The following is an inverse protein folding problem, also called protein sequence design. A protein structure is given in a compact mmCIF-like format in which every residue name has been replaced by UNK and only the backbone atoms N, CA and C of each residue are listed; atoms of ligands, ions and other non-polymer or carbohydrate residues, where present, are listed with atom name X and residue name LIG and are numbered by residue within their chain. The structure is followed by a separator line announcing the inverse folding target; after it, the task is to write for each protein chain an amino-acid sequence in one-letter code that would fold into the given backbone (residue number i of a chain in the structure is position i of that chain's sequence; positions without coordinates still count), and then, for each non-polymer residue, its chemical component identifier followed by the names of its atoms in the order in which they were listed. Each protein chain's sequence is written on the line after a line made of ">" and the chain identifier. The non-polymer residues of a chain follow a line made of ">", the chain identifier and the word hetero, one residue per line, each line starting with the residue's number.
data_IF_829829846352
#
_entry.id   IF_829829846352
#
_cell.length_a   1.000
_cell.length_b   1.000
_cell.length_c   1.000
_cell.angle_alpha   90.00
_cell.angle_beta   90.00
_cell.angle_gamma   90.00
#
_symmetry.space_group_name_H-M   'P 1'
#
loop_
_entity.id
_entity.type
_entity.pdbx_description
1 polymer ?
#
# COMPACT_ATOMS: atom_id res chain seq x y z
N UNK A 1 8.07 15.63 -9.56
CA UNK A 1 8.16 14.47 -9.20
C UNK A 1 7.43 13.00 -10.58
N UNK A 2 8.33 11.92 -10.76
CA UNK A 2 7.60 11.30 -11.47
C UNK A 2 6.48 10.31 -11.09
N UNK A 3 5.28 9.97 -11.63
CA UNK A 3 4.27 9.32 -11.26
C UNK A 3 4.94 7.87 -10.96
N UNK A 4 4.41 6.91 -10.47
CA UNK A 4 4.62 5.58 -9.98
C UNK A 4 5.43 4.79 -10.99
N UNK A 5 4.67 5.06 -12.16
CA UNK A 5 4.80 4.38 -13.46
C UNK A 5 6.03 4.73 -14.35
N UNK A 6 6.57 6.51 -13.92
CA UNK A 6 7.14 6.82 -14.75
C UNK A 6 8.86 6.95 -13.93
N UNK A 7 8.85 5.99 -13.01
CA UNK A 7 9.77 6.32 -12.26
C UNK A 7 11.36 5.31 -12.86
N UNK A 8 12.64 6.39 -13.06
CA UNK A 8 13.51 5.87 -13.55
C UNK A 8 14.20 4.64 -13.05
N UNK A 9 14.66 3.71 -13.55
CA UNK A 9 15.12 2.51 -12.42
C UNK A 9 16.43 3.03 -12.56
N UNK A 10 17.39 2.41 -11.47
CA UNK A 10 18.71 2.50 -11.23
C UNK A 10 19.37 1.75 -12.75
N UNK A 11 20.56 2.51 -13.21
CA UNK A 11 20.78 1.84 -14.57
C UNK A 11 21.75 0.78 -14.01
N UNK A 12 22.57 0.52 -12.44
CA UNK A 12 23.43 0.02 -12.17
C UNK A 12 23.13 -1.76 -12.30
N UNK A 13 22.02 -1.90 -12.07
CA UNK A 13 21.31 -3.26 -11.87
C UNK A 13 20.64 -3.82 -13.20
N UNK A 14 20.90 -2.80 -14.89
CA UNK A 14 20.81 -3.47 -16.04
C UNK A 14 18.89 -2.97 -16.14
N UNK A 15 18.63 -2.10 -15.44
CA UNK A 15 16.81 -1.74 -15.43
C UNK A 15 17.38 -0.44 -16.22
N UNK A 16 16.96 -0.31 -16.93
CA UNK A 16 16.50 0.85 -17.45
C UNK A 16 15.36 1.97 -18.04
N UNK A 17 14.61 0.89 -18.10
CA UNK A 17 13.21 1.18 -18.31
C UNK A 17 12.51 0.46 -17.57
N UNK A 18 10.85 0.89 -17.15
CA UNK A 18 9.98 0.31 -15.81
C UNK A 18 9.24 -0.62 -16.88
N UNK A 19 9.40 -0.81 -18.29
CA UNK A 19 9.02 -1.64 -19.17
C UNK A 19 9.82 -2.95 -18.98
N UNK A 20 10.73 -2.83 -18.85
CA UNK A 20 12.01 -4.10 -18.62
C UNK A 20 11.78 -4.72 -16.83
N UNK A 21 10.66 -4.16 -15.61
CA UNK A 21 10.75 -4.47 -15.17
C UNK A 21 9.86 -5.82 -14.95
N UNK A 22 10.32 -6.76 -13.95
CA UNK A 22 9.66 -8.41 -14.12
C UNK A 22 7.81 -8.12 -13.74
N UNK A 23 7.20 -8.89 -14.39
CA UNK A 23 5.70 -8.82 -13.65
C UNK A 23 5.69 -8.96 -12.24
N UNK A 24 4.68 -7.91 -11.08
CA UNK A 24 4.91 -8.16 -10.46
C UNK A 24 4.03 -9.84 -9.77
N UNK A 25 4.21 -10.16 -8.38
CA UNK A 25 3.81 -11.49 -8.07
C UNK A 25 2.54 -10.98 -7.54
N UNK A 26 1.15 -11.37 -7.44
CA UNK A 26 0.28 -10.87 -7.37
C UNK A 26 -0.15 -11.65 -5.80
N UNK A 27 -0.72 -11.03 -4.58
CA UNK A 27 -1.24 -11.59 -3.03
C UNK A 27 -3.08 -11.61 -3.40
N UNK A 28 -3.49 -12.31 -3.49
CA UNK A 28 -5.01 -12.17 -3.54
C UNK A 28 -5.59 -12.34 -1.89
N UNK A 29 -6.51 -11.40 -1.93
CA UNK A 29 -7.22 -11.37 -0.77
C UNK A 29 -8.46 -10.88 -0.84
N UNK A 30 -9.41 -11.62 0.06
CA UNK A 30 -10.51 -11.34 -0.07
C UNK A 30 -11.82 -10.96 1.53
N UNK A 31 -12.57 -10.08 1.54
CA UNK A 31 -13.23 -9.79 2.64
C UNK A 31 -14.12 -9.14 1.87
N UNK A 32 -14.98 -10.13 1.00
CA UNK A 32 -16.21 -10.23 0.21
C UNK A 32 -17.36 -10.99 1.26
N UNK A 33 -18.20 -10.06 1.86
CA UNK A 33 -19.41 -10.61 2.94
C UNK A 33 -20.25 -10.34 2.82
N UNK A 34 -21.71 -10.88 3.01
CA UNK A 34 -23.13 -11.10 2.75
C UNK A 34 -23.19 -9.50 3.73
N UNK A 35 -22.75 -9.77 4.87
CA UNK A 35 -23.58 -8.87 6.13
C UNK A 35 -22.04 -8.88 6.67
N UNK A 36 -21.98 -7.45 7.14
CA UNK A 36 -20.87 -6.88 8.33
C UNK A 36 -21.63 -6.38 9.43
N UNK A 37 -21.32 -6.49 10.83
CA UNK A 37 -21.92 -5.69 11.64
C UNK A 37 -21.17 -3.75 11.32
N UNK A 38 -22.15 -3.16 11.77
CA UNK A 38 -22.15 -1.98 11.62
C UNK A 38 -21.42 -1.27 12.48
N UNK A 39 -20.07 -0.71 12.02
CA UNK A 39 -19.03 -0.41 12.99
C UNK A 39 -19.33 1.00 14.37
N UNK A 40 -21.14 1.57 14.00
CA UNK A 40 -21.21 2.66 14.78
C UNK A 40 -22.46 1.97 15.84
N UNK A 41 -23.50 0.95 15.32
CA UNK A 41 -24.27 0.26 16.34
C UNK A 41 -24.87 -0.89 16.43
N UNK A 42 -23.49 -2.07 15.71
CA UNK A 42 -23.42 -3.05 15.54
C UNK A 42 -24.36 -3.96 15.20
N UNK A 43 -25.63 -3.13 14.34
CA UNK A 43 -26.61 -3.91 13.08
C UNK A 43 -25.83 -4.22 12.51
N UNK A 44 -26.09 -5.30 11.76
CA UNK A 44 -25.85 -6.18 10.17
C UNK A 44 -26.32 -4.79 9.13
N UNK A 45 -25.23 -4.75 8.54
CA UNK A 45 -25.24 -4.15 7.51
C UNK A 45 -25.30 -5.11 6.17
N UNK A 46 -26.03 -4.74 5.02
CA UNK A 46 -26.28 -5.38 3.84
C UNK A 46 -25.12 -5.54 3.03
N UNK A 47 -24.98 -6.28 1.78
CA UNK A 47 -23.76 -5.32 1.33
C UNK A 47 -24.53 -4.72 -0.33
N UNK A 48 -23.93 -3.59 -0.26
CA UNK A 48 -23.82 -2.89 -1.46
C UNK A 48 -23.66 -3.79 -2.44
N UNK A 49 -22.16 -3.74 -2.46
CA UNK A 49 -21.33 -3.80 -3.67
C UNK A 49 -19.97 -4.83 -3.28
N UNK A 50 -19.65 -5.05 -4.44
CA UNK A 50 -17.96 -5.66 -4.20
C UNK A 50 -17.21 -4.35 -4.82
N UNK A 51 -15.75 -4.73 -4.24
CA UNK A 51 -14.79 -3.63 -4.75
C UNK A 51 -13.58 -4.09 -4.46
N UNK A 52 -12.89 -3.97 -5.79
CA UNK A 52 -11.59 -4.35 -5.99
C UNK A 52 -10.63 -3.21 -5.69
N UNK A 53 -9.20 -3.51 -4.76
CA UNK A 53 -8.46 -2.60 -4.84
C UNK A 53 -6.99 -2.57 -5.02
N UNK A 54 -6.12 -2.33 -5.18
CA UNK A 54 -4.72 -2.69 -5.29
C UNK A 54 -3.56 -1.69 -4.17
N UNK A 55 -2.78 -2.91 -3.63
CA UNK A 55 -2.02 -2.02 -2.45
C UNK A 55 -0.29 -2.83 -3.02
N UNK A 56 -0.19 -1.57 -2.99
CA UNK A 56 1.90 -2.09 -3.13
C UNK A 56 2.08 -2.76 -1.81
N UNK A 57 2.94 -4.04 -2.39
CA UNK A 57 3.99 -4.52 -1.30
C UNK A 57 4.99 -4.16 -1.46
N UNK A 58 5.68 -4.63 -0.44
CA UNK A 58 6.99 -4.75 -0.54
C UNK A 58 7.73 -6.07 -1.27
N UNK A 59 8.46 -5.92 -2.34
CA UNK A 59 8.66 -6.89 -3.60
C UNK A 59 9.78 -8.08 -2.85
N UNK A 60 10.02 -8.74 -4.08
CA UNK A 60 10.75 -9.94 -3.42
C UNK A 60 12.28 -9.20 -3.91
N UNK A 61 13.48 -9.47 -2.40
CA UNK A 61 14.50 -9.18 -2.96
C UNK A 61 15.57 -10.00 -3.78
N UNK A 62 15.14 -11.38 -3.75
CA UNK A 62 15.64 -12.32 -4.63
C UNK A 62 15.57 -12.12 -5.92
N UNK A 63 14.02 -12.63 -6.47
CA UNK A 63 13.95 -12.29 -7.86
C UNK A 63 13.64 -11.32 -8.13
N UNK A 64 14.49 -9.95 -7.42
CA UNK A 64 14.02 -8.37 -7.70
C UNK A 64 12.06 -8.72 -8.41
N UNK A 65 11.44 -9.36 -8.21
CA UNK A 65 9.86 -8.69 -8.59
C UNK A 65 9.22 -7.77 -7.82
N UNK A 66 8.81 -7.25 -7.87
CA UNK A 66 7.61 -5.98 -7.38
C UNK A 66 6.32 -7.10 -6.89
N UNK A 67 5.70 -6.66 -6.02
CA UNK A 67 4.53 -7.28 -5.14
C UNK A 67 3.34 -6.43 -4.33
N UNK A 68 2.07 -7.11 -5.31
CA UNK A 68 1.35 -6.01 -4.84
C UNK A 68 -0.10 -7.22 -4.34
N UNK A 69 -0.80 -6.16 -3.28
CA UNK A 69 -1.89 -7.27 -3.04
C UNK A 69 -3.49 -6.16 -3.53
N UNK A 70 -3.72 -7.58 -4.33
CA UNK A 70 -5.36 -7.60 -4.89
C UNK A 70 -6.42 -7.45 -3.56
N UNK A 71 -7.12 -6.68 -3.54
CA UNK A 71 -8.03 -7.02 -2.43
C UNK A 71 -9.52 -7.11 -2.91
N UNK A 72 -10.18 -8.00 -2.48
CA UNK A 72 -11.73 -8.09 -2.83
C UNK A 72 -12.28 -7.68 -1.54
N UNK A 73 -13.57 -6.36 -1.69
CA UNK A 73 -13.55 -6.98 -0.51
C UNK A 73 -15.25 -5.98 -0.78
N UNK A 74 -16.06 -6.09 0.32
CA UNK A 74 -17.69 -5.75 0.25
C UNK A 74 -17.75 -3.99 0.74
N UNK A 75 -18.93 -3.33 0.38
CA UNK A 75 -19.11 -2.19 0.61
C UNK A 75 -20.40 -2.36 1.28
N UNK A 76 -20.98 -2.04 2.64
CA UNK A 76 -21.98 -2.25 3.22
C UNK A 76 -22.74 -1.56 3.71
N UNK A 77 -24.28 -0.96 3.69
CA UNK A 77 -24.79 -0.12 4.54
C UNK A 77 -25.77 -0.54 5.23
N UNK A 78 -25.80 0.40 6.37
CA UNK A 78 -26.52 -0.07 7.94
C UNK A 78 -27.42 0.42 7.67
N UNK A 79 -29.45 -0.43 7.51
CA UNK A 79 -30.15 0.45 7.56
C UNK A 79 -30.44 1.09 8.78
N UNK A 80 -30.31 0.77 9.88
CA UNK A 80 -30.67 1.23 11.19
C UNK A 80 -29.83 2.81 11.47
N UNK A 81 -28.78 2.84 11.01
CA UNK A 81 -27.68 4.55 11.20
C UNK A 81 -27.80 5.19 9.93
N UNK A 82 -28.17 4.32 8.99
CA UNK A 82 -28.41 4.56 7.01
C UNK A 82 -26.91 4.93 6.59
N UNK A 83 -25.72 4.69 7.56
CA UNK A 83 -24.49 4.81 7.12
C UNK A 83 -23.60 3.94 6.21
N UNK A 84 -22.28 4.34 5.40
CA UNK A 84 -21.93 3.18 4.43
C UNK A 84 -20.82 3.04 5.01
N UNK A 85 -20.27 1.70 4.88
CA UNK A 85 -19.22 1.40 5.50
C UNK A 85 -18.05 0.29 4.56
N UNK A 86 -17.27 0.51 5.20
CA UNK A 86 -16.40 -1.03 3.85
C UNK A 86 -15.94 -2.26 4.88
N UNK A 87 -15.71 -3.02 4.48
CA UNK A 87 -15.12 -4.39 5.56
C UNK A 87 -13.53 -3.41 5.67
N UNK A 88 -13.36 -3.99 6.77
CA UNK A 88 -12.10 -3.31 7.58
C UNK A 88 -11.04 -3.88 6.78
N UNK A 89 -9.91 -2.94 6.69
CA UNK A 89 -8.70 -3.04 5.86
C UNK A 89 -7.54 -2.58 7.30
N UNK A 90 -7.47 -2.27 8.12
CA UNK A 90 -6.61 -1.65 8.99
C UNK A 90 -5.16 -2.59 9.41
N UNK A 91 -6.09 -3.82 9.51
CA UNK A 91 -4.55 -4.45 9.97
C UNK A 91 -3.50 -4.55 8.20
N UNK A 92 -4.18 -4.47 7.00
CA UNK A 92 -3.11 -4.38 5.51
C UNK A 92 -2.60 -2.78 5.40
N UNK A 93 -3.33 -1.80 5.86
CA UNK A 93 -2.86 -0.43 5.13
C UNK A 93 -3.97 0.98 6.02
N UNK A 94 -3.10 1.85 5.55
CA UNK A 94 -3.99 2.96 6.18
C UNK A 94 -5.04 3.49 5.56
N UNK A 95 -5.49 3.97 5.79
CA UNK A 95 -7.02 5.02 5.15
C UNK A 95 -6.35 5.46 4.04
N UNK A 96 -6.88 5.28 2.80
CA UNK A 96 -6.93 5.94 1.72
C UNK A 96 -5.11 5.57 1.15
N UNK A 97 -4.58 4.98 1.91
CA UNK A 97 -3.08 5.10 1.46
C UNK A 97 -3.19 3.55 0.27
N UNK A 98 -2.03 3.40 -0.48
CA UNK A 98 -2.03 2.68 -1.69
C UNK A 98 -0.83 1.81 -1.44
N UNK A 99 -0.17 1.76 -0.34
CA UNK A 99 0.78 1.12 -0.04
C UNK A 99 0.92 0.21 1.19
N UNK A 100 0.94 -1.29 1.53
CA UNK A 100 0.59 -1.77 2.90
C UNK A 100 1.45 -1.08 3.93
N UNK A 101 1.08 -1.10 5.35
CA UNK A 101 1.94 -0.65 6.35
C UNK A 101 3.16 -1.24 6.70
N UNK A 102 3.35 -2.43 5.79
CA UNK A 102 4.93 -3.00 5.66
C UNK A 102 6.04 -1.89 4.98
N UNK A 103 5.67 -1.25 3.85
CA UNK A 103 5.99 -0.23 3.50
C UNK A 103 6.04 0.82 3.82
N UNK A 104 5.06 1.22 4.38
CA UNK A 104 5.22 2.46 5.55
C UNK A 104 6.16 1.97 6.55
N UNK A 105 6.17 1.55 7.45
CA UNK A 105 6.69 1.39 8.46
C UNK A 105 8.60 1.20 7.92
N UNK A 106 9.02 0.83 7.07
CA UNK A 106 10.34 0.65 6.44
C UNK A 106 10.66 1.83 6.09
N UNK A 107 10.14 2.59 5.17
CA UNK A 107 10.28 3.63 4.44
C UNK A 107 10.67 5.14 6.24
N UNK A 108 9.90 4.64 7.08
CA UNK A 108 9.66 5.88 8.38
C UNK A 108 11.30 5.22 9.03
N UNK A 109 11.24 3.61 9.54
CA UNK A 109 12.49 3.38 10.01
C UNK A 109 13.59 3.61 9.11
N UNK A 110 14.01 3.98 7.82
CA UNK A 110 15.67 4.16 6.91
C UNK A 110 15.18 5.49 7.09
N UNK A 111 14.16 6.50 7.54
CA UNK A 111 14.48 7.91 7.63
C UNK A 111 15.00 7.90 9.25
N UNK A 112 14.07 7.49 9.94
CA UNK A 112 14.35 8.05 11.94
C UNK A 112 15.05 7.39 12.26
N UNK A 113 15.40 6.17 11.78
CA UNK A 113 16.28 5.23 12.47
C UNK A 113 17.66 5.36 11.91
N UNK A 114 17.44 4.59 10.40
CA UNK A 114 19.16 5.03 10.40
C UNK A 114 19.28 6.47 9.17
N UNK A 115 18.80 7.31 9.77
CA UNK A 115 19.28 8.75 9.01
C UNK A 115 19.39 8.65 7.73
N UNK A 116 18.66 8.25 6.77
CA UNK A 116 18.50 8.40 5.44
C UNK A 116 17.87 9.81 5.20
N UNK A 117 18.35 10.69 4.20
CA UNK A 117 17.12 11.47 3.37
C UNK A 117 16.13 11.04 2.90
N UNK A 118 15.39 11.39 2.78
CA UNK A 118 14.23 11.22 1.87
C UNK A 118 14.59 10.52 0.93
N UNK A 119 15.30 11.08 -0.12
CA UNK A 119 15.40 10.68 -1.45
C UNK A 119 16.22 9.30 -1.28
N UNK A 120 17.47 9.14 -0.66
CA UNK A 120 18.28 7.91 0.02
C UNK A 120 16.95 6.49 0.20
N UNK A 121 16.31 7.32 1.16
CA UNK A 121 15.20 6.05 1.81
C UNK A 121 14.03 5.63 0.45
N UNK A 122 13.86 6.10 -0.32
CA UNK A 122 13.25 6.09 -1.63
C UNK A 122 14.00 5.27 -2.86
N UNK A 123 14.67 5.62 -3.00
CA UNK A 123 16.16 5.01 -4.12
C UNK A 123 16.09 3.36 -3.28
N UNK A 124 16.21 3.27 -1.69
CA UNK A 124 16.79 2.25 -1.18
C UNK A 124 15.45 1.43 -1.45
N UNK A 125 14.20 1.65 -1.04
CA UNK A 125 13.10 0.42 -1.36
C UNK A 125 13.27 0.58 -2.57
N UNK A 126 13.30 1.20 -3.95
CA UNK A 126 13.16 0.85 -5.17
C UNK A 126 14.29 -0.17 -5.47
N UNK A 127 15.35 0.06 -5.07
CA UNK A 127 16.60 -1.28 -5.39
C UNK A 127 16.48 -2.11 -4.64
N UNK A 128 16.02 -1.97 -3.33
CA UNK A 128 16.53 -3.37 -2.57
C UNK A 128 14.98 -4.04 -2.50
N UNK A 129 14.21 -3.60 -2.65
CA UNK A 129 12.43 -3.87 -2.76
C UNK A 129 11.95 -3.60 -3.76
N UNK A 130 11.92 -2.98 -4.93
CA UNK A 130 11.13 -3.28 -5.98
C UNK A 130 9.82 -2.38 -5.59
N UNK A 131 9.74 -1.40 -4.71
CA UNK A 131 8.70 -0.57 -4.56
C UNK A 131 9.08 0.80 -4.86
N UNK A 132 8.75 1.57 -5.71
CA UNK A 132 8.55 2.72 -5.91
C UNK A 132 7.77 3.82 -5.20
N UNK A 133 8.48 4.42 -3.77
CA UNK A 133 7.34 5.52 -3.25
C UNK A 133 8.27 7.08 -3.28
N UNK A 134 7.69 7.96 -4.02
CA UNK A 134 8.43 9.32 -4.28
C UNK A 134 8.77 9.78 -2.44
N UNK A 135 9.68 10.27 -3.37
CA UNK A 135 10.53 10.74 -1.54
C UNK A 135 9.39 11.94 -0.98
N UNK A 136 8.89 12.44 -1.83
CA UNK A 136 7.33 13.36 -0.71
C UNK A 136 6.66 13.02 -0.42
N UNK A 137 6.14 11.69 -0.74
CA UNK A 137 5.77 10.29 0.55
C UNK A 137 6.15 9.95 1.63
N UNK A 138 7.50 9.71 1.11
CA UNK A 138 8.44 9.59 2.51
C UNK A 138 8.11 10.18 3.73
N UNK A 139 8.75 11.76 3.22
CA UNK A 139 8.63 12.43 3.89
C UNK A 139 7.10 12.88 4.86
N UNK A 140 6.12 12.87 3.76
CA UNK A 140 4.71 13.24 4.35
C UNK A 140 4.72 11.99 5.72
N UNK A 141 4.88 10.84 5.48
CA UNK A 141 4.70 9.54 6.63
C UNK A 141 4.95 10.60 7.53
N UNK A 142 6.72 10.30 7.68
CA UNK A 142 7.30 10.67 8.82
C UNK A 142 6.86 12.04 9.36
N UNK A 143 6.79 13.20 8.73
CA UNK A 143 5.98 14.29 9.18
C UNK A 143 4.68 14.04 10.10
N UNK A 144 4.21 13.12 9.28
CA UNK A 144 2.18 12.70 10.17
C UNK A 144 2.55 11.66 11.52
N UNK A 145 4.00 11.39 11.89
CA UNK A 145 3.76 11.10 13.21
C UNK A 145 4.62 9.73 13.25
N UNK A 146 5.44 9.10 12.18
CA UNK A 146 6.36 8.16 12.20
C UNK A 146 8.00 8.60 12.99
N UNK A 147 7.96 9.96 13.19
CA UNK A 147 9.46 10.49 13.80
C UNK A 147 9.05 10.87 15.31
N UNK A 148 7.92 10.62 15.88
CA UNK A 148 7.07 11.30 17.05
C UNK A 148 7.22 9.95 18.26
#
# INVERSE_FOLDING_TARGET
>A
MPKPGEYTPDTTEGITRVEDLPKPRIKRRTRNRRRRPCPRCGHNGYRLRSVHRTLHDLGDVISGRPCDVHIHYSQHRCPKCKIYFNAPMDDLALPKCHYTHRVVALAVRLVVEDGLPYRAASWHLWRDHRIFVPFGTVQNWVEAGGGI
#
